data_IF_345488601730
#
_entry.id   IF_345488601730
#
_cell.length_a   1.000
_cell.length_b   1.000
_cell.length_c   1.000
_cell.angle_alpha   90.00
_cell.angle_beta   90.00
_cell.angle_gamma   90.00
#
_symmetry.space_group_name_H-M   'P 1'
#
loop_
_entity.id
_entity.type
_entity.pdbx_description
1 polymer ?
#
# COMPACT_ATOMS: atom_id res chain seq x y z
N UNK A 1 -9.88 -2.34 8.72
CA UNK A 1 -8.83 -1.43 9.52
C UNK A 1 -7.51 -2.17 8.85
N UNK A 2 -7.31 -2.82 8.21
CA UNK A 2 -6.32 -3.91 7.13
C UNK A 2 -5.03 -2.62 6.33
N UNK A 3 -6.28 -1.74 5.69
CA UNK A 3 -5.51 -1.25 4.69
C UNK A 3 -4.00 -0.52 5.15
N UNK A 4 -4.57 0.43 6.30
CA UNK A 4 -3.15 1.02 6.46
C UNK A 4 -1.70 0.39 7.01
N UNK A 5 -2.35 -0.86 7.34
CA UNK A 5 -0.53 -1.70 8.14
C UNK A 5 -0.02 -2.57 6.84
N UNK A 6 -1.09 -2.82 5.82
CA UNK A 6 -0.79 -3.15 4.25
C UNK A 6 -0.17 -2.27 3.54
N UNK A 7 -0.35 -1.20 3.89
CA UNK A 7 0.34 -0.15 3.21
C UNK A 7 1.89 0.41 3.48
N UNK A 8 1.74 0.08 5.13
CA UNK A 8 2.91 0.12 5.87
C UNK A 8 3.86 -0.65 5.55
N UNK A 9 3.45 -2.24 5.18
CA UNK A 9 4.20 -3.53 4.78
C UNK A 9 4.99 -3.69 3.67
N UNK A 10 4.08 -2.80 2.67
CA UNK A 10 4.56 -2.61 1.11
C UNK A 10 5.84 -1.88 1.25
N UNK A 11 5.62 -0.89 2.05
CA UNK A 11 6.80 0.23 2.08
C UNK A 11 7.96 -0.14 2.72
N UNK A 12 7.67 -1.51 3.58
CA UNK A 12 9.25 -1.99 4.49
C UNK A 12 9.03 -3.16 4.15
N UNK A 13 8.93 -3.93 3.42
CA UNK A 13 9.12 -5.47 3.21
C UNK A 13 8.83 -5.32 2.13
N UNK A 14 9.88 -5.45 1.09
CA UNK A 14 9.85 -5.57 -0.13
C UNK A 14 10.11 -7.27 -1.19
N UNK A 15 10.20 -7.95 -0.48
CA UNK A 15 9.23 -9.60 -0.89
C UNK A 15 7.90 -9.57 -0.64
N UNK A 16 7.34 -8.59 0.57
CA UNK A 16 5.61 -8.78 0.67
C UNK A 16 5.06 -7.65 -0.67
N UNK A 17 5.85 -6.80 -0.77
CA UNK A 17 5.38 -5.63 -1.62
C UNK A 17 5.94 -6.50 -3.32
N UNK A 18 6.45 -7.20 -3.54
CA UNK A 18 6.61 -8.29 -4.81
C UNK A 18 5.86 -9.14 -4.94
N UNK A 19 5.59 -9.95 -3.86
CA UNK A 19 3.95 -10.45 -3.98
C UNK A 19 2.71 -10.57 -3.91
N UNK A 20 2.49 -8.99 -3.44
CA UNK A 20 1.29 -8.49 -3.75
C UNK A 20 1.12 -7.68 -4.89
N UNK A 21 2.10 -7.49 -6.50
CA UNK A 21 2.16 -7.39 -6.92
C UNK A 21 1.60 -8.68 -8.14
N UNK A 22 1.95 -9.71 -7.44
CA UNK A 22 1.80 -10.80 -8.87
C UNK A 22 0.76 -11.65 -8.15
N UNK A 23 0.59 -11.98 -6.49
CA UNK A 23 -0.90 -12.07 -5.99
C UNK A 23 -0.52 -11.50 -4.54
N UNK A 24 -1.87 -10.72 -4.83
CA UNK A 24 -2.46 -9.95 -3.45
C UNK A 24 -3.37 -10.90 -2.59
N UNK A 25 -4.20 -11.82 -3.37
CA UNK A 25 -5.05 -12.22 -1.90
C UNK A 25 -4.21 -13.08 -1.66
N UNK A 26 -3.48 -14.16 -2.08
CA UNK A 26 -2.33 -14.46 -1.53
C UNK A 26 -1.53 -14.85 -0.77
N UNK A 27 -0.91 -13.30 -0.62
CA UNK A 27 -0.27 -12.37 -0.11
C UNK A 27 -0.83 -12.04 1.42
N UNK A 28 -2.20 -11.41 1.08
CA UNK A 28 -2.68 -10.75 2.48
C UNK A 28 -3.47 -12.41 3.08
N UNK A 29 -3.85 -13.31 2.69
CA UNK A 29 -4.04 -14.54 3.01
C UNK A 29 -2.96 -15.37 3.87
N UNK A 30 -1.92 -15.38 3.68
CA UNK A 30 -0.45 -16.12 4.30
C UNK A 30 -0.92 -14.63 5.76
N UNK A 31 -0.99 -13.63 5.41
CA UNK A 31 -0.49 -12.72 6.84
C UNK A 31 -2.08 -12.67 8.06
N UNK A 32 -2.72 -13.33 7.50
CA UNK A 32 -4.34 -13.13 7.81
C UNK A 32 -5.29 -11.94 8.10
N UNK A 33 -4.86 -11.23 6.94
CA UNK A 33 -6.06 -10.16 6.25
C UNK A 33 -6.57 -10.47 5.40
N UNK A 34 -7.32 -9.51 5.24
CA UNK A 34 -8.94 -9.50 4.28
C UNK A 34 -8.89 -8.15 4.29
N UNK A 35 -8.87 -7.78 2.75
CA UNK A 35 -9.51 -6.35 2.45
C UNK A 35 -10.59 -6.40 1.94
N UNK A 36 -11.49 -5.38 1.90
CA UNK A 36 -12.73 -5.45 1.14
C UNK A 36 -11.93 -5.10 -0.30
N UNK A 37 -13.65 -5.32 -1.16
CA UNK A 37 -13.17 -5.24 -2.82
C UNK A 37 -12.41 -3.95 -2.65
N UNK A 38 -13.23 -2.90 -2.17
CA UNK A 38 -12.90 -1.80 -2.68
C UNK A 38 -11.60 -1.09 -1.86
N UNK A 39 -11.00 -1.39 -0.70
CA UNK A 39 -9.51 -1.59 0.01
C UNK A 39 -8.47 -2.04 -1.54
N UNK A 40 -8.94 -3.40 -2.16
CA UNK A 40 -7.85 -4.00 -2.78
C UNK A 40 -7.49 -3.52 -4.37
N UNK A 41 -8.82 -2.84 -5.05
CA UNK A 41 -9.12 -2.12 -5.85
C UNK A 41 -8.36 -0.64 -5.50
N UNK A 42 -8.53 0.12 -4.41
CA UNK A 42 -7.71 1.24 -4.20
C UNK A 42 -5.86 1.08 -3.64
N UNK A 43 -5.54 -0.06 -3.52
CA UNK A 43 -4.06 -0.81 -3.46
C UNK A 43 -3.88 -0.75 -4.72
N UNK A 44 -4.59 -1.76 -5.71
CA UNK A 44 -4.14 -2.09 -7.16
C UNK A 44 -3.64 -0.74 -7.45
N UNK A 45 -4.67 0.40 -7.32
CA UNK A 45 -4.60 1.40 -8.20
C UNK A 45 -3.06 2.16 -8.05
N UNK A 46 -2.93 2.24 -6.49
CA UNK A 46 -1.61 2.50 -6.18
C UNK A 46 -0.55 2.19 -6.32
N UNK A 47 -0.61 1.09 -6.18
CA UNK A 47 0.82 0.18 -6.76
C UNK A 47 0.94 -0.34 -8.30
N UNK A 48 -0.03 0.34 -9.12
CA UNK A 48 0.15 0.46 -10.37
C UNK A 48 0.58 1.72 -11.02
N UNK A 49 0.12 2.61 -10.47
CA UNK A 49 0.70 4.03 -10.17
C UNK A 49 2.05 3.97 -10.08
N UNK A 50 2.45 3.54 -8.90
CA UNK A 50 4.22 3.40 -8.71
C UNK A 50 4.91 2.39 -9.59
N UNK A 51 4.58 1.46 -10.08
CA UNK A 51 4.96 0.88 -11.10
C UNK A 51 5.49 1.93 -12.64
N UNK A 52 4.14 2.66 -12.62
CA UNK A 52 4.97 3.88 -13.67
C UNK A 52 5.65 5.06 -13.39
N UNK A 53 5.81 5.21 -12.32
CA UNK A 53 6.15 6.18 -11.74
C UNK A 53 7.04 6.14 -10.06
N UNK A 54 8.03 5.50 -10.54
CA UNK A 54 9.00 5.14 -8.97
C UNK A 54 9.20 5.96 -7.39
N UNK A 55 7.90 6.57 -7.71
CA UNK A 55 8.30 7.76 -6.05
C UNK A 55 7.26 7.92 -5.52
N UNK A 56 5.52 7.80 -6.13
CA UNK A 56 5.07 8.29 -5.40
C UNK A 56 4.68 7.61 -4.20
N UNK A 57 4.25 6.66 -3.90
CA UNK A 57 4.00 5.91 -2.27
C UNK A 57 4.78 5.94 -1.40
N UNK A 58 5.71 6.58 -1.20
CA UNK A 58 6.62 7.42 -0.42
C UNK A 58 5.83 8.93 -0.14
N UNK A 59 5.31 9.22 -0.77
CA UNK A 59 4.57 10.65 -0.37
C UNK A 59 3.43 10.45 -0.15
N UNK A 60 2.60 9.22 0.22
CA UNK A 60 1.23 8.81 1.00
C UNK A 60 1.46 8.53 2.64
N UNK A 61 3.02 8.08 2.95
CA UNK A 61 3.29 7.65 3.81
C UNK A 61 3.71 8.96 4.47
N UNK A 62 4.40 10.03 4.00
CA UNK A 62 4.95 11.27 4.72
C UNK A 62 3.44 12.37 4.43
N UNK A 63 2.93 11.79 5.00
CA UNK A 63 1.87 12.86 5.58
C UNK A 63 2.60 14.35 6.63
N UNK A 64 3.10 14.99 6.02
CA UNK A 64 3.89 16.12 6.49
C UNK A 64 2.52 16.67 7.58
N UNK A 65 2.76 16.81 8.69
CA UNK A 65 2.16 18.02 9.62
C UNK A 65 2.17 19.01 9.07
N UNK A 66 1.93 19.35 8.05
CA UNK A 66 1.92 21.07 7.70
C UNK A 66 0.42 21.86 8.02
N UNK A 67 0.79 21.93 9.75
CA UNK A 67 0.00 23.55 10.58
C UNK A 67 0.74 24.11 10.40
N UNK A 68 0.21 24.62 9.38
CA UNK A 68 0.80 26.97 9.90
C UNK A 68 -0.40 27.27 9.33
N UNK A 69 -1.55 27.74 9.21
CA UNK A 69 -2.23 29.15 9.12
C UNK A 69 -2.17 30.26 9.94
N UNK A 70 -0.76 31.16 9.72
CA UNK A 70 -0.81 32.12 10.10
C UNK A 70 0.10 32.95 9.15
#
# INVERSE_FOLDING_TARGET
MALAQVVYQISTDADFAARMRTDPEGALAERGWRLSKEELAFLWKAITRTAQGKDEIMSLARVKPSKSWF
#
